data_IF_482923635011
#
_entry.id   IF_482923635011
#
_cell.length_a   1.000
_cell.length_b   1.000
_cell.length_c   1.000
_cell.angle_alpha   90.00
_cell.angle_beta   90.00
_cell.angle_gamma   90.00
#
_symmetry.space_group_name_H-M   'P 1'
#
loop_
_entity.id
_entity.type
_entity.pdbx_description
1 polymer ?
#
# COMPACT_ATOMS: atom_id res chain seq x y z
N UNK A 1 2.82 -58.65 -37.75
CA UNK A 1 2.51 -57.08 -38.24
C UNK A 1 3.08 -56.62 -36.60
N UNK A 2 4.37 -55.66 -37.04
CA UNK A 2 5.08 -55.07 -36.03
C UNK A 2 4.44 -54.16 -34.39
N UNK A 3 5.35 -54.14 -33.30
CA UNK A 3 4.62 -53.66 -32.00
C UNK A 3 5.04 -52.02 -32.46
N UNK A 4 4.40 -51.07 -31.19
CA UNK A 4 4.91 -49.89 -30.72
C UNK A 4 4.13 -49.77 -29.60
N UNK A 5 5.35 -50.28 -29.06
CA UNK A 5 4.92 -49.33 -27.33
C UNK A 5 5.52 -48.10 -26.92
N UNK A 6 4.20 -46.65 -26.84
CA UNK A 6 4.74 -45.69 -26.73
C UNK A 6 5.69 -45.40 -25.56
N UNK A 7 6.66 -44.47 -25.27
CA UNK A 7 7.13 -43.98 -23.85
C UNK A 7 7.16 -42.65 -23.79
N UNK A 8 6.42 -41.80 -22.91
CA UNK A 8 6.12 -41.04 -22.37
C UNK A 8 5.67 -40.24 -21.19
N UNK A 9 6.32 -39.74 -20.29
CA UNK A 9 7.36 -38.93 -20.05
C UNK A 9 7.12 -38.72 -18.48
N UNK A 10 8.39 -38.46 -18.22
CA UNK A 10 9.21 -37.60 -16.87
C UNK A 10 7.99 -36.97 -15.90
N UNK A 11 8.53 -37.72 -14.31
CA UNK A 11 8.55 -37.28 -13.47
C UNK A 11 8.32 -35.60 -12.81
N UNK A 12 7.82 -34.95 -12.92
CA UNK A 12 7.55 -33.56 -12.34
C UNK A 12 7.01 -33.43 -10.88
N UNK A 13 7.92 -33.90 -9.56
CA UNK A 13 7.33 -33.76 -8.25
C UNK A 13 8.46 -32.31 -8.05
N UNK A 14 7.58 -31.33 -8.11
CA UNK A 14 8.58 -30.25 -7.31
C UNK A 14 7.67 -29.04 -6.71
N UNK A 15 7.58 -29.22 -4.92
CA UNK A 15 6.72 -28.55 -4.65
C UNK A 15 6.64 -26.98 -5.11
N UNK A 16 6.00 -26.29 -5.87
CA UNK A 16 5.36 -24.79 -5.71
C UNK A 16 5.73 -23.93 -4.61
N UNK A 17 6.82 -23.82 -4.07
CA UNK A 17 7.11 -22.91 -3.28
C UNK A 17 6.08 -21.26 -3.38
N UNK A 18 4.82 -21.30 -3.47
CA UNK A 18 4.66 -19.84 -3.11
C UNK A 18 5.37 -18.97 -2.51
N UNK A 19 6.10 -18.38 -3.40
CA UNK A 19 6.41 -17.41 -2.73
C UNK A 19 5.22 -16.19 -2.91
N UNK A 20 4.74 -15.65 -1.87
CA UNK A 20 3.54 -14.47 -2.08
C UNK A 20 4.53 -13.24 -2.06
N UNK A 21 5.01 -12.85 -2.53
CA UNK A 21 5.65 -11.40 -2.91
C UNK A 21 4.59 -10.78 -3.06
N UNK A 22 4.33 -9.93 -2.04
CA UNK A 22 3.20 -9.14 -1.53
C UNK A 22 3.52 -7.97 -2.75
N UNK A 23 2.69 -8.14 -3.95
CA UNK A 23 2.59 -7.62 -5.56
C UNK A 23 1.71 -6.18 -4.87
N UNK A 24 2.76 -5.20 -4.65
CA UNK A 24 2.61 -3.79 -4.05
C UNK A 24 2.30 -3.35 -5.21
N UNK A 25 1.06 -3.22 -5.86
CA UNK A 25 0.38 -3.04 -7.08
C UNK A 25 0.47 -1.05 -7.48
N UNK A 26 1.60 -0.48 -7.77
CA UNK A 26 1.77 0.78 -7.84
C UNK A 26 0.71 1.42 -8.13
N UNK A 27 -0.27 0.80 -8.03
CA UNK A 27 -2.02 1.94 -7.93
C UNK A 27 -1.92 2.27 -6.48
N UNK A 28 -1.48 1.07 -5.42
CA UNK A 28 -1.93 1.40 -4.12
C UNK A 28 -0.59 2.20 -3.40
N UNK A 29 0.52 2.46 -4.00
CA UNK A 29 1.19 3.60 -3.73
C UNK A 29 1.45 4.86 -4.36
N UNK A 30 0.86 5.11 -5.11
CA UNK A 30 0.18 6.20 -5.73
C UNK A 30 -1.33 6.59 -5.21
N UNK A 31 -1.79 6.14 -4.48
CA UNK A 31 -2.86 6.51 -3.77
C UNK A 31 -2.88 7.66 -3.23
N UNK A 32 -3.53 8.70 -3.40
CA UNK A 32 -3.50 9.74 -2.44
C UNK A 32 -5.07 10.15 -1.81
N UNK A 33 -4.88 10.32 -0.60
CA UNK A 33 -6.16 10.79 0.04
C UNK A 33 -5.95 12.49 0.53
N UNK A 34 -7.27 12.53 0.46
CA UNK A 34 -8.09 13.93 1.34
C UNK A 34 -7.57 13.86 2.43
N UNK A 35 -7.83 14.60 3.17
CA UNK A 35 -7.37 15.13 4.18
C UNK A 35 -9.13 14.24 5.77
N UNK A 36 -10.16 14.37 4.65
CA UNK A 36 -11.15 14.32 5.53
C UNK A 36 -11.03 12.44 5.36
N UNK A 37 -10.06 11.60 4.00
CA UNK A 37 -10.47 10.07 3.96
C UNK A 37 -9.02 10.12 4.98
N UNK A 38 -8.02 10.64 4.90
CA UNK A 38 -7.06 10.11 5.83
C UNK A 38 -7.38 10.22 7.44
N UNK A 39 -7.98 11.41 7.95
CA UNK A 39 -9.08 10.90 8.78
C UNK A 39 -9.37 10.06 9.61
N UNK A 40 -10.59 9.61 8.61
CA UNK A 40 -11.42 8.42 8.12
C UNK A 40 -10.76 7.07 8.38
N UNK A 41 -9.58 7.01 7.53
CA UNK A 41 -8.54 5.82 7.48
C UNK A 41 -7.66 5.45 9.16
N UNK A 42 -7.27 7.10 9.88
CA UNK A 42 -6.49 7.25 10.96
C UNK A 42 -7.42 6.88 12.53
N UNK A 43 -8.81 6.81 12.49
CA UNK A 43 -9.99 6.93 13.10
C UNK A 43 -10.03 8.15 13.66
N UNK A 44 -9.66 9.33 13.31
CA UNK A 44 -9.15 10.81 14.23
C UNK A 44 -10.15 11.78 13.77
N UNK A 45 -10.82 12.84 14.43
CA UNK A 45 -11.05 14.29 13.51
C UNK A 45 -10.43 14.88 12.28
N UNK A 46 -10.85 15.24 11.23
CA UNK A 46 -10.29 15.85 10.25
C UNK A 46 -9.38 16.97 10.92
N UNK A 47 -10.08 17.71 11.78
CA UNK A 47 -9.67 18.76 12.69
C UNK A 47 -8.11 18.67 12.85
N UNK A 48 -8.18 17.61 13.91
CA UNK A 48 -6.86 17.41 14.35
C UNK A 48 -5.63 16.93 13.41
N UNK A 49 -6.22 16.70 12.42
CA UNK A 49 -4.87 16.61 11.03
C UNK A 49 -4.71 17.74 10.84
N UNK A 50 -5.12 19.11 10.83
CA UNK A 50 -5.11 20.18 10.34
C UNK A 50 -4.65 20.58 11.65
N UNK A 51 -4.91 20.79 12.37
CA UNK A 51 -3.87 21.17 13.73
C UNK A 51 -2.74 20.97 13.91
N UNK A 52 -2.38 19.62 13.42
CA UNK A 52 -1.00 18.70 13.87
C UNK A 52 -0.50 19.69 12.53
N UNK A 53 -1.00 19.42 11.47
CA UNK A 53 -0.16 20.43 10.43
C UNK A 53 0.15 21.31 10.71
N UNK A 54 -0.75 22.77 10.75
CA UNK A 54 -0.28 24.14 11.43
C UNK A 54 0.74 24.26 12.33
N UNK A 55 0.60 23.08 13.50
CA UNK A 55 1.55 23.45 14.24
C UNK A 55 2.89 22.99 14.08
N UNK A 56 3.08 21.74 13.41
CA UNK A 56 4.35 20.76 13.29
C UNK A 56 4.47 20.65 11.96
N UNK A 57 3.77 21.20 10.74
CA UNK A 57 4.07 21.11 9.28
C UNK A 57 3.86 19.79 9.06
N UNK A 58 3.71 18.60 10.02
CA UNK A 58 3.55 17.52 9.32
C UNK A 58 2.32 16.44 10.51
N UNK A 59 2.07 15.39 10.44
CA UNK A 59 1.31 14.35 10.85
C UNK A 59 2.48 13.35 11.54
N UNK A 60 2.61 13.13 12.53
CA UNK A 60 3.89 12.12 12.45
C UNK A 60 4.62 11.77 11.57
N UNK A 61 5.32 12.58 10.55
CA UNK A 61 6.50 12.04 9.75
C UNK A 61 5.78 12.43 8.50
N UNK A 62 4.55 12.59 8.32
CA UNK A 62 3.91 12.57 6.87
C UNK A 62 3.71 14.10 6.72
N UNK A 63 4.22 14.02 5.68
CA UNK A 63 4.15 15.67 5.20
C UNK A 63 2.71 15.28 4.50
N UNK A 64 2.32 16.20 4.53
CA UNK A 64 0.85 16.72 3.20
C UNK A 64 1.23 17.12 2.06
N UNK A 65 1.04 17.17 0.89
CA UNK A 65 1.24 17.54 -0.56
C UNK A 65 -0.02 18.58 -0.62
N UNK A 66 0.72 20.10 -1.03
CA UNK A 66 -0.13 20.92 -1.58
C UNK A 66 -0.62 20.78 -2.91
N UNK A 67 -1.66 20.79 -3.03
CA UNK A 67 -2.42 19.87 -4.71
C UNK A 67 -2.97 21.31 -5.65
N UNK A 68 -2.94 21.61 -6.45
CA UNK A 68 -3.19 22.59 -7.23
C UNK A 68 -4.36 22.94 -6.82
N UNK A 69 -5.34 22.59 -6.45
CA UNK A 69 -6.99 23.00 -6.13
C UNK A 69 -6.74 23.43 -5.03
N UNK A 70 -5.29 23.72 -4.07
CA UNK A 70 -5.25 24.19 -2.58
C UNK A 70 -5.56 23.22 -1.51
N UNK A 71 -5.99 21.59 -1.96
CA UNK A 71 -6.17 20.85 -0.66
C UNK A 71 -5.26 20.14 -0.54
N UNK A 72 -5.18 20.18 1.04
CA UNK A 72 -3.60 18.97 1.39
C UNK A 72 -4.09 17.18 0.74
N UNK A 73 -3.18 16.77 0.25
CA UNK A 73 -2.79 15.59 -0.64
C UNK A 73 -2.00 14.92 0.26
N UNK A 74 -2.70 13.61 1.03
CA UNK A 74 -1.91 12.68 1.99
C UNK A 74 -1.61 11.59 0.76
N UNK A 75 -0.51 11.21 1.03
CA UNK A 75 0.53 9.67 0.29
C UNK A 75 -0.69 8.92 1.27
N UNK A 76 -1.20 7.83 0.30
CA UNK A 76 -1.88 6.61 1.25
C UNK A 76 -0.69 5.66 1.88
N UNK A 77 0.02 5.57 1.19
CA UNK A 77 0.93 4.35 1.86
C UNK A 77 1.61 4.77 2.92
N UNK A 78 2.34 6.52 3.31
CA UNK A 78 2.58 6.54 4.65
C UNK A 78 1.43 6.76 5.89
N UNK A 79 0.14 6.73 5.00
CA UNK A 79 -0.71 7.12 6.17
C UNK A 79 -1.13 5.60 6.35
N UNK A 80 -1.35 4.60 5.30
CA UNK A 80 -1.35 2.93 6.40
C UNK A 80 -0.17 2.75 6.54
N UNK A 81 1.06 3.19 6.32
CA UNK A 81 2.37 2.35 7.43
C UNK A 81 2.16 3.70 8.86
N UNK A 82 1.71 4.72 9.11
CA UNK A 82 1.03 5.14 10.56
C UNK A 82 0.45 4.54 11.09
N UNK A 83 -0.89 3.91 10.21
CA UNK A 83 -1.77 3.20 11.11
C UNK A 83 -1.17 2.09 11.50
N UNK A 84 -0.36 0.82 10.45
CA UNK A 84 0.72 0.01 10.97
C UNK A 84 1.33 0.19 11.61
N UNK A 85 1.71 0.93 12.58
CA UNK A 85 2.16 1.76 13.21
C UNK A 85 3.95 1.34 13.05
N UNK A 86 4.59 1.58 11.54
CA UNK A 86 5.65 1.16 11.29
C UNK A 86 6.42 2.97 11.17
N UNK A 87 5.92 3.65 11.34
CA UNK A 87 6.58 4.87 11.28
C UNK A 87 6.75 5.70 12.46
N UNK A 88 7.90 5.75 13.72
CA UNK A 88 7.86 6.57 14.70
C UNK A 88 8.87 7.35 15.00
#
# INVERSE_FOLDING_TARGET
MQTATTPTSRRNDAPLATLTTKRTDYASILRTYSTDEAAAVLKVKPQTLRAAVCRDGAYFGVCPQKARNRFLVWDAAAIDALLNGEVA
#
